data_IF_516235319602
#
_entry.id   IF_516235319602
#
_cell.length_a   1.000
_cell.length_b   1.000
_cell.length_c   1.000
_cell.angle_alpha   90.00
_cell.angle_beta   90.00
_cell.angle_gamma   90.00
#
_symmetry.space_group_name_H-M   'P 1'
#
loop_
_entity.id
_entity.type
_entity.pdbx_description
1 polymer ?
#
# COMPACT_ATOMS: atom_id res chain seq x y z
N UNK A 1 3.63 -18.81 7.26
CA UNK A 1 3.88 -18.17 8.53
C UNK A 1 2.52 -17.96 9.26
N UNK A 2 3.15 -16.67 10.56
CA UNK A 2 2.13 -16.26 10.85
C UNK A 2 0.68 -16.94 11.64
N UNK A 3 1.00 -17.98 12.48
CA UNK A 3 -0.02 -18.28 13.48
C UNK A 3 0.72 -17.89 14.58
N UNK A 4 -0.27 -18.01 15.72
CA UNK A 4 -0.09 -17.07 16.99
C UNK A 4 0.35 -18.77 17.78
N UNK A 5 -0.76 -19.57 17.29
CA UNK A 5 -0.43 -21.00 18.54
C UNK A 5 -0.29 -22.30 17.47
N UNK A 6 0.46 -23.27 17.93
CA UNK A 6 1.05 -24.50 17.08
C UNK A 6 -0.02 -25.21 16.54
N UNK A 7 -0.75 -24.98 17.51
CA UNK A 7 -2.34 -25.89 16.78
C UNK A 7 -2.81 -25.23 15.42
N UNK A 8 -2.53 -23.78 15.37
CA UNK A 8 -3.16 -23.54 13.69
C UNK A 8 -2.45 -23.41 12.80
N UNK A 9 -0.99 -24.43 13.09
CA UNK A 9 0.47 -24.09 11.59
C UNK A 9 -0.35 -24.78 9.90
N UNK A 10 -1.33 -25.63 10.45
CA UNK A 10 -2.07 -26.10 8.89
C UNK A 10 -3.16 -25.75 8.73
N UNK A 11 -3.48 -24.57 9.68
CA UNK A 11 -5.02 -24.40 9.07
C UNK A 11 -5.14 -22.87 9.44
N UNK A 12 -4.17 -22.11 9.36
CA UNK A 12 -4.10 -21.17 9.70
C UNK A 12 -4.50 -19.94 8.13
N UNK A 13 -4.01 -20.31 7.28
CA UNK A 13 -4.34 -20.16 5.76
C UNK A 13 -5.98 -19.73 5.48
N UNK A 14 -6.37 -21.25 5.77
CA UNK A 14 -7.72 -21.48 5.66
C UNK A 14 -8.74 -20.73 6.73
N UNK A 15 -8.21 -20.66 8.27
CA UNK A 15 -8.57 -19.97 8.81
C UNK A 15 -8.62 -18.29 8.87
N UNK A 16 -7.38 -17.52 8.31
CA UNK A 16 -7.39 -15.96 7.84
C UNK A 16 -8.57 -15.95 6.61
N UNK A 17 -8.23 -16.93 5.44
CA UNK A 17 -9.06 -16.86 4.42
C UNK A 17 -10.68 -16.48 4.86
N UNK A 18 -11.02 -17.15 5.56
CA UNK A 18 -12.60 -16.82 6.11
C UNK A 18 -12.72 -15.89 6.97
N UNK A 19 -11.33 -15.17 8.17
CA UNK A 19 -11.76 -14.15 8.61
C UNK A 19 -11.62 -12.80 7.98
N UNK A 20 -10.89 -12.93 6.66
CA UNK A 20 -10.62 -11.90 5.80
C UNK A 20 -12.40 -11.62 5.09
N UNK A 21 -13.01 -12.19 4.70
CA UNK A 21 -14.09 -12.53 4.39
C UNK A 21 -14.73 -11.89 4.85
N UNK A 22 -14.69 -12.22 6.27
CA UNK A 22 -16.03 -11.50 7.04
C UNK A 22 -15.77 -10.28 7.38
N UNK A 23 -14.95 -10.43 7.83
CA UNK A 23 -14.09 -8.36 7.84
C UNK A 23 -14.14 -7.82 7.22
N UNK A 24 -14.20 -8.08 5.34
CA UNK A 24 -14.38 -7.69 4.43
C UNK A 24 -15.98 -6.98 3.87
N UNK A 25 -16.50 -8.36 4.01
CA UNK A 25 -17.76 -8.23 4.06
C UNK A 25 -18.53 -7.03 5.26
N UNK A 26 -17.89 -6.47 6.20
CA UNK A 26 -18.52 -5.72 7.21
C UNK A 26 -18.47 -4.19 6.70
N UNK A 27 -17.27 -4.00 6.29
CA UNK A 27 -16.91 -2.90 5.64
C UNK A 27 -17.83 -2.41 3.85
N UNK A 28 -18.25 -3.65 3.99
CA UNK A 28 -19.43 -3.28 2.39
C UNK A 28 -18.43 -3.87 1.31
N UNK A 29 -17.57 -4.68 1.45
CA UNK A 29 -16.84 -5.80 0.23
C UNK A 29 -17.13 -6.88 0.21
N UNK A 30 -17.93 -7.18 -1.23
CA UNK A 30 -18.36 -8.56 -1.11
C UNK A 30 -17.14 -9.65 -1.70
N UNK A 31 -17.28 -10.64 -1.29
CA UNK A 31 -16.08 -11.67 -1.36
C UNK A 31 -15.60 -11.99 -3.09
N UNK A 32 -16.37 -11.67 -3.90
CA UNK A 32 -15.88 -11.74 -5.28
C UNK A 32 -14.91 -10.23 -5.65
N UNK A 33 -15.12 -9.55 -4.91
CA UNK A 33 -13.89 -8.33 -4.81
C UNK A 33 -12.72 -8.28 -4.12
N UNK A 34 -12.78 -10.06 -3.43
CA UNK A 34 -11.64 -10.15 -2.33
C UNK A 34 -10.61 -10.92 -3.35
N UNK A 35 -9.50 -10.53 -3.47
CA UNK A 35 -8.59 -11.47 -4.67
C UNK A 35 -7.60 -11.55 -4.01
N UNK A 36 -7.01 -12.97 -3.59
CA UNK A 36 -5.82 -13.41 -3.02
C UNK A 36 -4.79 -13.95 -3.85
N UNK A 37 -3.71 -13.40 -3.91
CA UNK A 37 -1.94 -13.99 -4.54
C UNK A 37 -1.53 -14.75 -3.72
N UNK A 38 -2.11 -15.59 -2.70
CA UNK A 38 -1.34 -16.38 -1.84
C UNK A 38 0.23 -16.80 -1.86
N UNK A 39 0.41 -15.72 -1.60
CA UNK A 39 1.81 -15.73 -1.55
C UNK A 39 2.29 -15.93 0.08
N UNK A 40 3.26 -16.92 0.07
CA UNK A 40 3.65 -17.17 1.86
C UNK A 40 4.39 -15.94 2.91
N UNK A 41 3.82 -15.94 3.81
CA UNK A 41 3.88 -14.69 4.72
C UNK A 41 5.28 -14.80 5.24
N UNK A 42 5.53 -13.90 5.41
CA UNK A 42 7.22 -13.50 5.43
C UNK A 42 8.07 -13.39 4.03
N UNK A 43 7.48 -13.94 2.79
CA UNK A 43 7.93 -14.63 1.55
C UNK A 43 7.69 -13.91 0.37
N UNK A 44 7.23 -12.08 0.61
CA UNK A 44 6.58 -11.99 -0.65
C UNK A 44 7.94 -11.29 -1.39
N UNK A 45 8.90 -10.51 -1.09
CA UNK A 45 9.93 -10.21 -1.41
C UNK A 45 10.71 -10.98 -2.26
N UNK A 46 10.97 -12.37 -2.57
CA UNK A 46 11.65 -13.27 -3.88
C UNK A 46 10.53 -12.93 -5.16
N UNK A 47 9.58 -12.70 -4.61
CA UNK A 47 8.78 -13.18 -5.87
C UNK A 47 8.14 -12.12 -6.77
N UNK A 48 9.19 -10.55 -6.58
CA UNK A 48 8.99 -9.32 -6.87
C UNK A 48 9.96 -9.50 -8.41
N UNK A 49 8.72 -9.07 -9.12
CA UNK A 49 9.32 -9.20 -10.62
C UNK A 49 8.64 -9.83 -11.69
N UNK A 50 8.80 -10.13 -13.04
CA UNK A 50 8.07 -11.35 -13.86
C UNK A 50 8.79 -12.75 -13.99
N UNK A 51 9.89 -12.57 -14.22
CA UNK A 51 10.50 -13.94 -14.61
C UNK A 51 11.39 -14.09 -13.37
N UNK A 52 11.04 -15.55 -12.92
CA UNK A 52 12.05 -15.88 -11.39
C UNK A 52 13.03 -16.80 -11.87
N UNK A 53 14.56 -16.89 -11.34
CA UNK A 53 15.60 -18.11 -11.78
C UNK A 53 14.45 -19.34 -11.59
N UNK A 54 13.94 -19.39 -11.19
CA UNK A 54 13.18 -21.16 -10.67
C UNK A 54 12.14 -21.61 -11.49
N UNK A 55 11.74 -20.31 -12.50
CA UNK A 55 11.48 -20.81 -13.81
C UNK A 55 9.72 -20.47 -13.77
N UNK A 56 9.25 -19.86 -12.05
CA UNK A 56 7.79 -19.16 -11.89
C UNK A 56 8.04 -17.75 -12.18
N UNK A 57 6.34 -17.69 -12.04
CA UNK A 57 5.75 -16.23 -12.38
C UNK A 57 6.08 -15.33 -10.92
N UNK A 58 6.59 -14.03 -10.63
CA UNK A 58 6.32 -13.16 -10.26
C UNK A 58 5.24 -12.20 -10.16
N UNK A 59 5.59 -11.23 -9.28
CA UNK A 59 3.92 -10.32 -8.93
C UNK A 59 3.87 -9.56 -9.77
N UNK A 60 4.19 -9.07 -11.30
CA UNK A 60 4.40 -8.30 -12.20
C UNK A 60 3.07 -9.25 -12.92
N UNK A 61 3.14 -10.11 -13.30
CA UNK A 61 2.41 -11.34 -13.73
C UNK A 61 1.12 -11.59 -13.10
N UNK A 62 1.18 -11.49 -12.32
CA UNK A 62 -0.34 -11.76 -11.43
C UNK A 62 -1.11 -10.49 -11.01
N UNK A 63 -0.29 -9.21 -10.77
CA UNK A 63 -0.72 -7.61 -10.34
C UNK A 63 -1.17 -7.14 -11.28
N UNK A 64 -0.38 -6.98 -12.55
CA UNK A 64 -0.81 -6.12 -13.54
C UNK A 64 -2.05 -6.21 -14.20
N UNK A 65 -1.92 -8.03 -15.06
CA UNK A 65 -3.98 -8.22 -15.05
C UNK A 65 -4.71 -8.26 -14.20
N UNK A 66 -4.38 -7.88 -12.79
CA UNK A 66 -5.50 -8.26 -12.11
C UNK A 66 -5.89 -6.61 -11.77
N UNK A 67 -5.18 -5.94 -11.97
CA UNK A 67 -5.76 -3.92 -11.83
C UNK A 67 -5.75 -3.96 -13.21
N UNK A 68 -5.60 -4.41 -14.25
CA UNK A 68 -5.53 -3.76 -15.55
C UNK A 68 -7.72 -4.49 -15.69
N UNK A 69 -7.93 -5.89 -15.37
CA UNK A 69 -9.41 -6.62 -14.97
C UNK A 69 -10.03 -5.94 -14.23
N UNK A 70 -9.52 -5.06 -13.07
CA UNK A 70 -10.65 -4.49 -12.17
C UNK A 70 -10.77 -2.99 -12.56
N UNK A 71 -10.03 -2.51 -13.94
CA UNK A 71 -9.99 -1.30 -14.64
C UNK A 71 -9.52 -0.02 -13.24
N UNK A 72 -8.85 -0.59 -12.01
CA UNK A 72 -8.42 0.08 -10.84
C UNK A 72 -8.00 1.69 -11.19
N UNK A 73 -8.88 2.44 -10.59
CA UNK A 73 -8.27 4.27 -10.82
C UNK A 73 -7.47 4.66 -9.60
N UNK A 74 -7.48 4.07 -8.39
CA UNK A 74 -6.92 4.55 -7.44
C UNK A 74 -6.02 2.97 -6.67
N UNK A 75 -4.59 3.51 -6.23
CA UNK A 75 -4.57 1.93 -5.81
C UNK A 75 -4.09 2.65 -4.07
N UNK A 76 -4.08 1.86 -2.85
CA UNK A 76 -3.77 2.02 -2.01
C UNK A 76 -2.75 0.92 -1.32
N UNK A 77 -1.78 1.29 -0.94
CA UNK A 77 -0.41 0.61 -0.33
C UNK A 77 -0.23 1.03 0.92
N UNK A 78 0.29 -0.37 1.69
CA UNK A 78 1.06 -0.72 2.51
C UNK A 78 2.22 0.51 2.92
N UNK A 79 2.45 1.23 3.89
CA UNK A 79 3.60 2.23 4.33
C UNK A 79 5.00 1.15 3.52
N UNK A 80 5.57 1.95 3.27
CA UNK A 80 7.34 1.10 2.29
C UNK A 80 7.90 1.48 3.42
N UNK A 81 7.91 2.48 4.38
CA UNK A 81 9.07 2.74 5.50
C UNK A 81 8.64 2.49 6.96
N UNK A 82 9.47 1.04 7.21
CA UNK A 82 9.42 0.60 8.46
C UNK A 82 8.71 -0.25 9.28
N UNK A 83 7.69 -0.77 8.71
CA UNK A 83 6.51 -1.69 8.98
C UNK A 83 6.61 -2.97 9.14
N UNK A 84 6.76 -3.55 8.04
CA UNK A 84 7.42 -5.20 7.70
C UNK A 84 8.14 -5.29 6.83
N UNK A 85 8.60 -6.74 6.75
CA UNK A 85 9.38 -6.91 5.18
C UNK A 85 8.38 -6.74 4.09
N UNK A 86 6.78 -7.90 4.33
CA UNK A 86 6.04 -7.99 3.62
C UNK A 86 4.83 -6.70 3.50
N UNK A 87 5.43 -5.63 4.18
CA UNK A 87 4.47 -4.84 3.83
C UNK A 87 5.34 -3.62 2.56
N UNK A 88 7.25 -3.41 3.29
CA UNK A 88 7.87 -2.99 2.05
C UNK A 88 7.82 -3.92 0.90
N UNK A 89 7.74 -4.99 1.08
CA UNK A 89 7.60 -6.21 -0.87
C UNK A 89 5.99 -5.55 -1.86
N UNK A 90 5.00 -5.13 -0.62
CA UNK A 90 4.01 -5.24 -1.12
C UNK A 90 4.26 -3.66 -1.55
N UNK A 91 4.10 -2.87 -0.94
CA UNK A 91 4.62 -1.29 -1.32
C UNK A 91 5.40 -1.64 -2.53
N UNK A 92 6.84 -2.27 -2.99
CA UNK A 92 7.48 -1.90 -3.73
C UNK A 92 6.71 -2.75 -5.03
N UNK A 93 5.80 -3.60 -4.66
CA UNK A 93 5.36 -4.08 -6.10
C UNK A 93 3.77 -3.27 -6.53
N UNK A 94 3.90 -2.54 -5.78
CA UNK A 94 2.40 -1.29 -6.10
C UNK A 94 2.93 -0.76 -6.58
N UNK A 95 4.68 0.16 -6.19
CA UNK A 95 4.80 1.45 -6.32
C UNK A 95 5.29 1.05 -8.26
N UNK A 96 6.24 0.06 -8.77
CA UNK A 96 6.31 -0.68 -9.68
C UNK A 96 5.24 -0.52 -10.41
N UNK A 97 3.81 -1.32 -10.37
CA UNK A 97 3.22 -2.33 -10.94
C UNK A 97 2.41 -1.62 -11.08
N UNK A 98 1.75 -0.35 -10.58
CA UNK A 98 0.52 0.23 -10.91
C UNK A 98 0.71 1.45 -11.64
N UNK A 99 2.23 1.92 -11.75
CA UNK A 99 2.67 2.76 -12.82
C UNK A 99 2.55 2.13 -14.37
N UNK A 100 2.45 1.04 -14.33
CA UNK A 100 2.61 0.16 -15.61
C UNK A 100 1.01 -0.18 -16.07
N UNK A 101 -0.01 -0.33 -15.36
CA UNK A 101 -1.37 -1.02 -15.40
C UNK A 101 -1.42 -0.01 -16.84
N UNK A 102 -1.60 1.48 -17.65
CA UNK A 102 -1.93 1.78 -18.26
C UNK A 102 -0.76 2.40 -19.67
N UNK A 103 0.40 1.60 -19.34
CA UNK A 103 1.38 1.37 -20.51
C UNK A 103 0.55 0.36 -21.47
N UNK A 104 1.32 1.03 -22.72
CA UNK A 104 0.61 -0.12 -23.78
C UNK A 104 1.73 -1.03 -24.04
N UNK A 105 2.01 -1.85 -23.04
CA UNK A 105 2.84 -2.84 -23.29
C UNK A 105 2.29 -4.47 -22.41
N UNK A 106 2.95 -5.23 -22.92
CA UNK A 106 2.01 -7.36 -22.31
C UNK A 106 0.67 -6.44 -22.73
N UNK A 107 -0.18 -5.88 -23.83
CA UNK A 107 -1.62 -6.06 -24.17
C UNK A 107 -2.18 -7.56 -24.15
N UNK A 108 -1.59 -8.74 -24.59
CA UNK A 108 -2.02 -9.89 -24.15
C UNK A 108 -2.34 -10.06 -22.18
N UNK A 109 -2.27 -9.09 -21.76
CA UNK A 109 -2.52 -9.61 -20.24
C UNK A 109 -3.50 -8.23 -19.86
N UNK A 110 -4.22 -7.94 -21.32
CA UNK A 110 -5.30 -6.89 -21.08
C UNK A 110 -4.63 -5.05 -21.16
N UNK A 111 -5.99 -4.38 -21.15
CA UNK A 111 -5.77 -3.14 -21.24
C UNK A 111 -6.73 -2.67 -20.03
N UNK A 112 -6.16 -1.39 -19.73
CA UNK A 112 -6.56 -0.36 -18.64
C UNK A 112 -6.54 1.19 -18.84
N UNK A 113 -7.29 2.25 -18.84
CA UNK A 113 -6.65 3.51 -18.55
C UNK A 113 -5.51 3.34 -16.70
N UNK A 114 -4.50 4.14 -17.25
CA UNK A 114 -3.91 4.88 -16.14
C UNK A 114 -4.47 4.78 -14.90
N UNK A 115 -4.08 4.55 -13.90
CA UNK A 115 -3.51 4.40 -12.27
C UNK A 115 -4.06 5.92 -12.31
N UNK A 116 -4.70 6.36 -11.60
CA UNK A 116 -4.96 8.09 -11.33
C UNK A 116 -4.13 8.39 -9.98
N UNK A 117 -4.10 7.59 -9.32
CA UNK A 117 -3.71 8.30 -7.52
C UNK A 117 -2.98 6.63 -7.04
N UNK A 118 -2.26 6.98 -6.40
CA UNK A 118 -1.36 5.78 -5.29
C UNK A 118 -1.92 6.98 -4.04
N UNK A 119 -2.11 5.96 -2.94
CA UNK A 119 -1.58 6.34 -1.55
C UNK A 119 -0.89 5.18 -0.79
N UNK A 120 -0.42 5.42 0.66
CA UNK A 120 -0.02 4.80 1.57
C UNK A 120 -0.58 4.70 3.11
N UNK A 121 -0.93 3.53 3.72
CA UNK A 121 -1.84 3.88 4.78
C UNK A 121 -0.40 2.83 5.76
N UNK A 122 -0.31 3.26 6.92
CA UNK A 122 0.01 3.01 8.33
C UNK A 122 0.06 1.91 8.80
N UNK A 123 0.09 0.90 9.64
CA UNK A 123 -0.25 0.24 10.51
C UNK A 123 0.85 0.24 11.89
N UNK A 124 1.39 0.39 11.84
CA UNK A 124 2.55 0.34 13.31
C UNK A 124 3.67 1.29 13.09
N UNK A 125 4.41 2.03 12.10
CA UNK A 125 5.00 3.16 11.69
C UNK A 125 4.74 4.08 11.15
N UNK A 126 5.35 5.12 11.71
CA UNK A 126 4.83 6.82 10.70
C UNK A 126 5.66 6.44 9.47
N UNK A 127 5.07 7.01 8.26
CA UNK A 127 5.50 7.27 7.39
C UNK A 127 7.02 8.26 7.00
N UNK A 128 7.76 7.78 6.00
CA UNK A 128 8.81 8.53 5.87
C UNK A 128 8.54 9.85 5.71
N UNK A 129 9.43 10.92 5.86
CA UNK A 129 9.58 12.10 5.99
C UNK A 129 10.13 13.12 4.74
N UNK A 130 10.31 12.18 3.70
CA UNK A 130 11.20 12.56 2.38
C UNK A 130 10.32 13.58 1.53
N UNK A 131 9.37 13.39 1.71
CA UNK A 131 8.26 14.52 1.00
C UNK A 131 7.80 15.28 2.16
N UNK A 132 8.17 15.55 3.33
CA UNK A 132 7.61 16.77 3.90
C UNK A 132 9.05 17.34 3.83
N UNK A 133 10.17 16.66 3.78
CA UNK A 133 11.78 17.72 3.61
C UNK A 133 11.55 17.98 2.08
N UNK A 134 10.72 17.45 1.30
CA UNK A 134 11.07 18.08 -0.18
C UNK A 134 10.06 19.29 -0.48
N UNK A 135 9.24 19.06 0.63
CA UNK A 135 8.16 20.43 0.04
C UNK A 135 8.64 21.57 1.34
N UNK A 136 9.43 21.46 1.87
CA UNK A 136 10.34 22.46 3.18
C UNK A 136 8.88 22.79 4.23
N UNK A 137 8.03 21.08 4.33
CA UNK A 137 6.74 21.23 5.44
C UNK A 137 7.29 20.74 6.72
N UNK A 138 6.67 20.85 7.63
CA UNK A 138 7.06 20.50 9.01
C UNK A 138 7.00 18.75 9.27
N UNK A 139 8.53 18.69 9.78
CA UNK A 139 9.23 16.97 9.51
C UNK A 139 7.93 16.31 10.50
N UNK A 140 7.52 16.90 11.53
CA UNK A 140 6.93 16.41 12.52
C UNK A 140 4.92 15.62 12.00
N UNK A 141 5.59 16.15 10.86
CA UNK A 141 3.44 15.74 10.19
C UNK A 141 3.85 15.05 9.00
N UNK A 142 3.75 13.55 8.98
CA UNK A 142 4.30 13.15 7.50
C UNK A 142 3.58 12.21 6.51
N UNK A 143 2.01 12.45 6.89
CA UNK A 143 1.20 12.33 6.03
C UNK A 143 1.02 13.72 5.26
N UNK A 144 0.42 13.55 3.79
CA UNK A 144 0.09 14.40 3.26
C UNK A 144 -1.40 14.80 2.65
N UNK A 145 -2.30 13.43 3.15
CA UNK A 145 -3.65 13.65 2.93
C UNK A 145 -4.44 13.16 4.22
N UNK A 146 -5.52 13.93 4.54
CA UNK A 146 -6.48 13.40 5.49
C UNK A 146 -7.58 13.18 5.15
N UNK A 147 -8.15 11.87 5.94
CA UNK A 147 -9.49 11.92 5.98
C UNK A 147 -10.65 12.01 7.09
N UNK A 148 -11.49 12.51 7.36
CA UNK A 148 -12.27 12.18 8.28
C UNK A 148 -13.41 11.66 7.95
N UNK A 149 -13.73 10.74 8.67
CA UNK A 149 -14.53 9.69 8.96
C UNK A 149 -15.35 9.81 9.74
N UNK A 150 -16.88 9.71 9.65
CA UNK A 150 -17.82 9.65 10.95
C UNK A 150 -17.74 8.19 11.95
N UNK A 151 -18.03 8.79 12.81
CA UNK A 151 -17.80 7.19 13.88
C UNK A 151 -18.64 6.01 13.81
N UNK A 152 -20.01 6.13 12.73
CA UNK A 152 -20.05 4.98 12.22
C UNK A 152 -19.48 4.21 11.21
N UNK A 153 -18.38 5.13 10.55
CA UNK A 153 -17.63 4.11 9.39
C UNK A 153 -16.87 3.53 10.25
N UNK A 154 -15.77 4.66 11.23
CA UNK A 154 -15.17 3.72 12.62
C UNK A 154 -15.38 2.75 12.64
N UNK A 155 -16.91 2.39 13.55
CA UNK A 155 -17.39 1.41 14.28
C UNK A 155 -17.31 -0.19 13.53
N UNK A 156 -18.19 0.65 11.85
CA UNK A 156 -18.20 -0.90 11.07
C UNK A 156 -16.15 -0.97 11.06
N UNK A 157 -15.57 -0.40 10.92
CA UNK A 157 -14.01 -0.75 10.52
C UNK A 157 -13.20 -1.40 11.86
N UNK A 158 -14.09 -0.97 13.39
CA UNK A 158 -13.55 -1.85 14.32
C UNK A 158 -14.41 -3.55 14.54
N UNK A 159 -15.52 -3.52 14.20
CA UNK A 159 -16.08 -4.91 13.81
C UNK A 159 -15.43 -5.52 12.92
N UNK A 160 -15.00 -4.90 11.63
CA UNK A 160 -14.36 -6.35 10.61
C UNK A 160 -12.82 -6.04 11.30
N UNK A 161 -11.86 -5.65 12.31
CA UNK A 161 -10.95 -5.85 12.63
C UNK A 161 -11.31 -6.94 14.17
N UNK A 162 -12.31 -7.10 14.29
CA UNK A 162 -12.83 -8.09 15.48
C UNK A 162 -12.81 -9.04 15.19
N UNK A 163 -13.06 -9.57 13.45
CA UNK A 163 -13.11 -10.86 13.01
C UNK A 163 -11.64 -11.39 13.02
N UNK A 164 -10.82 -11.10 13.05
CA UNK A 164 -9.76 -11.51 13.51
C UNK A 164 -9.41 -12.27 14.09
N UNK A 165 -9.74 -13.11 14.46
CA UNK A 165 -9.86 -13.72 15.83
C UNK A 165 -8.92 -14.57 16.22
N UNK A 166 -7.89 -15.28 15.30
CA UNK A 166 -6.51 -15.90 15.39
C UNK A 166 -5.47 -14.71 15.62
N UNK A 167 -5.40 -13.60 15.51
CA UNK A 167 -4.60 -12.45 15.76
C UNK A 167 -5.56 -11.98 17.32
N UNK A 168 -6.26 -12.13 17.80
CA UNK A 168 -6.83 -11.23 18.99
C UNK A 168 -6.23 -10.49 19.93
N UNK A 169 -4.81 -10.67 20.04
CA UNK A 169 -3.64 -10.16 20.82
C UNK A 169 -3.25 -8.56 19.95
N UNK A 170 -3.53 -8.84 18.80
CA UNK A 170 -2.32 -8.02 17.78
C UNK A 170 -3.61 -6.63 17.64
N UNK A 171 -4.86 -7.47 17.32
CA UNK A 171 -5.94 -6.66 16.78
C UNK A 171 -6.19 -5.40 18.05
N UNK A 172 -6.06 -6.15 19.55
CA UNK A 172 -6.46 -5.22 20.12
C UNK A 172 -5.74 -3.91 20.83
N UNK A 173 -4.50 -3.75 20.57
CA UNK A 173 -3.36 -2.81 20.60
C UNK A 173 -3.85 -2.77 19.21
N UNK A 174 -3.98 -2.58 18.58
CA UNK A 174 -4.20 -2.08 17.23
C UNK A 174 -5.87 -1.26 17.26
N UNK A 175 -6.91 -1.69 17.94
CA UNK A 175 -7.85 -1.40 18.19
C UNK A 175 -7.62 -0.15 19.16
N UNK A 176 -7.01 -0.17 20.13
CA UNK A 176 -6.77 0.53 21.25
C UNK A 176 -6.23 1.80 20.65
N UNK A 177 -5.21 2.19 19.76
CA UNK A 177 -4.33 2.73 18.52
C UNK A 177 -5.29 3.74 17.66
N UNK A 178 -6.57 3.20 17.42
CA UNK A 178 -7.57 3.81 16.97
C UNK A 178 -8.04 4.59 17.46
N UNK A 179 -8.46 4.58 18.63
CA UNK A 179 -9.55 5.26 19.73
C UNK A 179 -8.32 6.92 19.56
N UNK A 180 -6.92 6.97 19.73
CA UNK A 180 -6.50 8.28 19.50
C UNK A 180 -6.58 9.29 18.37
N UNK A 181 -7.33 8.56 17.13
CA UNK A 181 -8.10 9.22 16.10
C UNK A 181 -9.33 9.94 16.18
N UNK A 182 -9.77 9.46 17.11
CA UNK A 182 -11.03 10.77 17.36
C UNK A 182 -10.72 12.21 17.42
N UNK A 183 -11.45 12.71 16.66
CA UNK A 183 -11.91 14.03 16.52
C UNK A 183 -12.97 14.62 16.54
N UNK A 184 -13.06 15.58 16.84
CA UNK A 184 -14.66 16.35 17.26
C UNK A 184 -15.67 15.82 17.10
N UNK A 185 -16.53 15.78 17.25
CA UNK A 185 -17.69 16.19 16.76
C UNK A 185 -18.56 14.52 16.61
N UNK A 186 -17.50 13.52 17.06
CA UNK A 186 -18.02 12.27 16.46
C UNK A 186 -16.79 11.71 15.12
N UNK A 187 -16.28 12.64 15.22
CA UNK A 187 -15.16 11.98 13.38
C UNK A 187 -13.78 11.17 13.62
N UNK A 188 -13.80 10.66 13.03
CA UNK A 188 -11.99 10.17 13.63
C UNK A 188 -10.87 10.20 12.13
N UNK A 189 -9.92 10.58 12.61
CA UNK A 189 -9.02 11.28 11.98
C UNK A 189 -8.14 9.66 11.14
N UNK A 190 -7.97 9.51 9.73
CA UNK A 190 -7.44 8.46 8.62
C UNK A 190 -6.16 9.42 7.93
N UNK A 191 -4.81 8.96 8.25
CA UNK A 191 -3.89 9.73 7.27
C UNK A 191 -3.76 9.12 6.40
N UNK A 192 -2.87 9.57 4.79
CA UNK A 192 -2.50 8.76 4.30
C UNK A 192 -1.44 9.62 3.77
N UNK A 193 0.00 9.04 3.05
CA UNK A 193 0.71 9.64 2.33
C UNK A 193 0.57 9.48 0.62
N UNK A 194 -0.18 10.52 -0.26
CA UNK A 194 -0.16 10.43 -1.29
C UNK A 194 1.09 10.60 -1.88
N UNK A 195 1.51 9.61 -2.88
CA UNK A 195 2.74 9.35 -3.48
C UNK A 195 2.82 9.32 -5.38
N UNK A 196 3.56 10.13 -5.92
CA UNK A 196 3.54 9.23 -7.21
C UNK A 196 4.80 8.28 -7.24
N UNK A 197 4.39 7.48 -7.81
CA UNK A 197 5.56 6.13 -7.75
C UNK A 197 6.21 6.53 -8.98
N UNK A 198 6.22 7.43 -10.22
CA UNK A 198 7.01 7.29 -11.48
C UNK A 198 6.48 8.93 -11.96
N UNK A 199 6.96 10.08 -11.22
CA UNK A 199 7.14 11.55 -11.14
C UNK A 199 8.03 11.90 -12.76
N UNK A 200 7.31 12.05 -13.66
CA UNK A 200 7.69 12.88 -14.32
C UNK A 200 9.19 13.45 -14.41
N UNK A 201 10.83 13.06 -15.16
CA UNK A 201 11.08 13.90 -15.17
C UNK A 201 11.29 15.02 -15.87
N UNK A 202 11.04 16.37 -15.33
CA UNK A 202 11.38 17.62 -15.82
C UNK A 202 12.65 18.25 -16.29
N UNK A 203 13.03 17.96 -17.58
CA UNK A 203 14.48 18.19 -17.77
C UNK A 203 15.14 20.08 -17.80
N UNK A 204 13.88 20.89 -17.69
CA UNK A 204 14.34 22.21 -18.07
C UNK A 204 15.37 22.57 -16.37
N UNK A 205 14.72 21.57 -15.45
CA UNK A 205 15.54 22.46 -14.27
C UNK A 205 17.12 21.86 -14.25
N UNK A 206 17.59 20.82 -15.12
CA UNK A 206 18.82 20.25 -15.23
C UNK A 206 19.02 20.79 -16.49
N UNK A 207 18.74 21.60 -17.37
CA UNK A 207 19.27 22.52 -18.44
C UNK A 207 19.23 23.87 -17.73
N UNK A 208 18.80 24.26 -17.04
CA UNK A 208 19.11 25.79 -16.71
C UNK A 208 20.19 25.41 -15.83
N UNK A 209 20.59 24.53 -14.82
CA UNK A 209 21.62 24.19 -13.85
C UNK A 209 22.99 24.24 -14.74
N UNK A 210 22.63 23.35 -15.76
CA UNK A 210 23.96 23.25 -16.91
C UNK A 210 24.62 24.66 -17.20
N UNK A 211 23.50 25.39 -17.57
CA UNK A 211 23.82 27.15 -18.08
C UNK A 211 24.18 27.48 -17.07
N UNK A 212 24.11 27.42 -15.96
CA UNK A 212 25.10 28.71 -14.78
C UNK A 212 25.81 27.76 -14.14
N UNK A 213 26.55 26.44 -14.63
CA UNK A 213 27.77 25.99 -14.47
C UNK A 213 28.73 26.29 -15.63
N UNK A 214 28.04 26.65 -16.97
CA UNK A 214 28.66 26.81 -18.03
C UNK A 214 28.81 28.41 -18.43
N UNK A 215 27.57 29.01 -17.52
CA UNK A 215 27.94 30.86 -17.90
C UNK A 215 28.85 31.28 -16.43
N UNK A 216 28.80 30.73 -15.14
CA UNK A 216 29.49 30.72 -14.05
C UNK A 216 31.25 30.24 -14.22
N UNK A 217 31.20 29.79 -15.21
CA UNK A 217 32.97 29.42 -15.69
C UNK A 217 33.61 28.15 -15.23
N UNK A 218 34.35 27.45 -15.62
CA UNK A 218 35.13 27.15 -15.19
C UNK A 218 36.34 27.14 -14.17
N UNK A 219 36.07 28.05 -13.02
CA UNK A 219 36.69 27.78 -11.61
C UNK A 219 37.39 26.86 -11.24
N UNK A 220 37.69 25.50 -11.98
CA UNK A 220 39.17 25.22 -11.36
C UNK A 220 39.94 25.50 -11.30
#
# INVERSE_FOLDING_TARGET
GGYSVIEHKNVITALRARETTRAYEKVGIPPERIYRLEYDDYSVWPFIGWKLPGGEEGTVKKVIPLLRRLRATRVVLPNGHREHLDHTAVFMVGAFDAPQVGDPVMADWGESAPVRSVLQYAVWSDFAFDDALCAGDDLGVRANRALLAPSEAEERVQEAMREFRTQARIVEGLLAARKEREFRNGFFLEVYLAFDPRPKCVYEKYLRRVEEIERGGGAR
#
